data_IF_030446184970
#
_entry.id   IF_030446184970
#
_cell.length_a   1.000
_cell.length_b   1.000
_cell.length_c   1.000
_cell.angle_alpha   90.00
_cell.angle_beta   90.00
_cell.angle_gamma   90.00
#
_symmetry.space_group_name_H-M   'P 1'
#
loop_
_entity.id
_entity.type
_entity.pdbx_description
1 polymer ?
#
# COMPACT_ATOMS: atom_id res chain seq x y z
N UNK A 1 1.59 -31.58 18.72
CA UNK A 1 0.30 -31.33 17.72
C UNK A 1 0.52 -29.89 16.89
N UNK A 2 1.34 -30.24 15.60
CA UNK A 2 1.65 -29.22 14.63
C UNK A 2 0.73 -28.90 13.55
N UNK A 3 -0.16 -28.11 13.58
CA UNK A 3 -1.36 -27.83 12.55
C UNK A 3 -0.53 -27.15 11.39
N UNK A 4 -0.80 -28.30 10.17
CA UNK A 4 -0.06 -27.35 9.17
C UNK A 4 -1.14 -26.72 8.40
N UNK A 5 -0.03 -25.42 8.16
CA UNK A 5 -1.17 -24.15 7.46
C UNK A 5 -0.85 -25.26 5.71
N UNK A 6 -2.11 -24.88 4.88
CA UNK A 6 -1.96 -25.09 3.20
C UNK A 6 -1.41 -24.39 2.68
N UNK A 7 -0.77 -24.82 1.97
CA UNK A 7 0.16 -23.86 0.73
C UNK A 7 -1.23 -23.27 -0.27
N UNK A 8 -1.52 -21.91 0.26
CA UNK A 8 -2.64 -21.06 -0.73
C UNK A 8 -2.04 -20.69 -1.90
N UNK A 9 -0.79 -20.55 -2.00
CA UNK A 9 0.14 -19.95 -3.23
C UNK A 9 0.07 -20.23 -4.63
N UNK A 10 -0.61 -21.42 -4.54
CA UNK A 10 -0.20 -21.91 -5.96
C UNK A 10 -1.45 -21.43 -7.22
N UNK A 11 -2.34 -21.33 -6.69
CA UNK A 11 -3.52 -21.26 -7.70
C UNK A 11 -4.14 -19.62 -7.88
N UNK A 12 -3.63 -18.43 -8.36
CA UNK A 12 -4.66 -17.00 -8.44
C UNK A 12 -4.43 -16.82 -9.78
N UNK A 13 -4.82 -17.34 -11.21
CA UNK A 13 -4.63 -17.10 -12.04
C UNK A 13 -4.59 -15.61 -12.65
N UNK A 14 -3.23 -15.02 -12.73
CA UNK A 14 -3.26 -13.30 -13.21
C UNK A 14 -4.85 -12.77 -13.84
N UNK A 15 -5.27 -11.64 -13.18
CA UNK A 15 -6.38 -11.13 -13.84
C UNK A 15 -5.81 -10.99 -15.39
N UNK A 16 -6.39 -11.08 -16.82
CA UNK A 16 -6.29 -10.18 -17.60
C UNK A 16 -5.82 -8.53 -17.81
N UNK A 17 -5.20 -7.98 -18.35
CA UNK A 17 -4.88 -6.61 -18.57
C UNK A 17 -6.41 -6.16 -18.88
N UNK A 18 -7.27 -5.61 -18.42
CA UNK A 18 -8.16 -4.72 -17.92
C UNK A 18 -7.80 -3.49 -18.11
N UNK A 19 -8.06 -2.11 -19.32
CA UNK A 19 -7.84 -1.43 -19.26
C UNK A 19 -7.45 -0.11 -18.16
N UNK A 20 -6.10 -0.04 -18.41
CA UNK A 20 -5.16 0.98 -17.96
C UNK A 20 -6.14 2.27 -18.44
N UNK A 21 -6.35 3.11 -17.91
CA UNK A 21 -6.86 4.33 -17.79
C UNK A 21 -5.28 5.48 -17.92
N UNK A 22 -4.23 5.36 -19.11
CA UNK A 22 -3.26 6.17 -18.98
C UNK A 22 -3.82 7.78 -18.57
N UNK A 23 -3.44 8.41 -17.25
CA UNK A 23 -3.24 9.79 -17.33
C UNK A 23 -3.42 9.99 -15.57
N UNK A 24 -2.23 9.65 -15.27
CA UNK A 24 -1.56 10.41 -13.90
C UNK A 24 -0.48 9.81 -13.19
N UNK A 25 0.63 10.35 -13.47
CA UNK A 25 1.59 9.68 -13.04
C UNK A 25 2.42 10.09 -11.95
N UNK A 26 2.07 10.08 -10.63
CA UNK A 26 2.74 9.66 -9.08
C UNK A 26 2.63 8.13 -9.47
N UNK A 27 3.95 7.34 -9.39
CA UNK A 27 3.96 6.20 -9.43
C UNK A 27 3.83 5.52 -8.00
N UNK A 28 2.33 5.54 -7.75
CA UNK A 28 1.63 5.18 -6.95
C UNK A 28 2.43 3.83 -6.24
N UNK A 29 3.09 3.94 -5.14
CA UNK A 29 3.88 3.14 -4.13
C UNK A 29 2.79 2.58 -3.05
N UNK A 30 1.50 2.44 -2.98
CA UNK A 30 0.39 1.18 -2.77
C UNK A 30 -0.20 1.41 -3.68
N UNK A 31 -0.48 0.04 -3.72
CA UNK A 31 -1.35 -0.63 -5.01
C UNK A 31 -2.54 -0.83 -4.21
N UNK A 32 -3.84 -0.43 -4.60
CA UNK A 32 -5.13 -0.38 -4.38
C UNK A 32 -6.46 -1.38 -4.81
N UNK A 33 -6.96 -2.38 -4.73
CA UNK A 33 -7.80 -3.31 -4.82
C UNK A 33 -8.98 -3.84 -4.55
N UNK A 34 -10.44 -3.59 -4.58
CA UNK A 34 -11.27 -3.73 -3.58
C UNK A 34 -12.25 -5.04 -3.90
N UNK A 35 -11.95 -6.08 -2.94
CA UNK A 35 -12.93 -7.23 -2.71
C UNK A 35 -13.80 -7.45 -1.92
N UNK A 36 -15.30 -6.97 -2.56
CA UNK A 36 -16.51 -6.75 -1.87
C UNK A 36 -16.63 -5.37 -0.83
N UNK A 37 -16.49 -6.20 0.37
CA UNK A 37 -15.96 -5.09 1.60
C UNK A 37 -14.77 -4.76 2.29
N UNK A 38 -13.84 -5.06 1.13
CA UNK A 38 -11.86 -4.96 1.77
C UNK A 38 -11.85 -4.13 0.33
N UNK A 39 -10.56 -3.27 1.32
CA UNK A 39 -9.88 -3.06 0.54
C UNK A 39 -8.29 -3.35 0.84
N UNK A 40 -7.85 -3.45 -0.25
CA UNK A 40 -6.48 -4.31 0.04
C UNK A 40 -5.68 -2.84 -0.45
N UNK A 41 -4.64 -2.65 0.43
CA UNK A 41 -3.63 -1.80 -0.03
C UNK A 41 -2.14 -2.61 0.05
N UNK A 42 -1.47 -2.43 -0.94
CA UNK A 42 -0.27 -3.13 -1.21
C UNK A 42 1.09 -2.24 -1.31
N UNK A 43 1.88 -2.63 0.38
CA UNK A 43 3.09 -1.60 -0.57
C UNK A 43 4.35 -2.13 -1.80
N UNK A 44 4.32 -1.34 -2.50
CA UNK A 44 5.15 -1.96 -3.87
C UNK A 44 6.03 -0.76 -4.21
N UNK A 45 7.42 -0.87 -3.15
CA UNK A 45 8.52 -0.85 -3.17
C UNK A 45 9.75 -1.80 -3.02
N UNK A 46 9.81 -2.95 -3.35
CA UNK A 46 10.28 -3.97 -3.70
C UNK A 46 11.32 -3.88 -3.85
N UNK A 47 12.10 -3.25 -4.48
CA UNK A 47 13.61 -2.73 -5.07
C UNK A 47 14.28 -2.05 -3.85
N UNK A 48 13.78 -1.42 -2.68
CA UNK A 48 13.81 -1.06 -1.46
C UNK A 48 13.17 -1.51 -0.03
N UNK A 49 13.30 -2.77 -0.58
CA UNK A 49 12.38 -3.45 0.97
C UNK A 49 11.11 -2.95 1.24
N UNK A 50 10.52 -2.36 0.57
CA UNK A 50 9.15 -1.40 1.16
C UNK A 50 9.08 -0.36 2.31
N UNK A 51 10.83 0.17 1.96
CA UNK A 51 10.93 1.38 3.02
C UNK A 51 10.34 2.86 2.39
N UNK A 52 9.85 3.40 3.90
CA UNK A 52 9.17 4.53 3.15
C UNK A 52 9.70 5.85 3.06
N UNK A 53 9.29 6.30 1.74
CA UNK A 53 9.65 7.48 1.29
C UNK A 53 8.41 8.35 1.58
N UNK A 54 9.02 9.82 1.17
CA UNK A 54 7.54 11.00 1.08
C UNK A 54 6.37 10.33 0.00
N UNK A 55 7.12 10.10 -0.84
CA UNK A 55 5.95 9.89 -1.44
C UNK A 55 4.62 8.50 -1.78
N UNK A 56 5.86 7.33 -0.84
CA UNK A 56 5.14 6.44 -0.54
C UNK A 56 4.10 7.10 0.74
N UNK A 57 4.86 7.89 1.83
CA UNK A 57 3.58 8.19 2.99
C UNK A 57 2.11 9.25 2.33
N UNK A 58 2.49 9.53 1.68
CA UNK A 58 1.46 10.56 0.84
C UNK A 58 0.74 9.38 0.37
N UNK A 59 0.88 8.48 -0.75
CA UNK A 59 0.31 7.88 -1.35
C UNK A 59 -1.22 6.75 0.08
N UNK A 60 0.15 6.50 0.70
CA UNK A 60 -1.00 5.61 1.95
C UNK A 60 -1.73 6.63 2.47
N UNK A 61 -1.12 7.71 2.98
CA UNK A 61 -2.31 8.34 3.68
C UNK A 61 -3.70 8.56 2.79
N UNK A 62 -3.41 9.21 1.40
CA UNK A 62 -4.78 9.36 0.20
C UNK A 62 -5.51 8.00 0.53
N UNK A 63 -4.86 7.06 0.19
CA UNK A 63 -5.31 5.31 0.59
C UNK A 63 -6.35 5.21 1.55
N UNK A 64 -5.65 5.56 2.69
CA UNK A 64 -6.40 5.31 3.90
C UNK A 64 -7.48 6.48 3.86
N UNK A 65 -7.68 7.77 3.56
CA UNK A 65 -8.80 8.75 3.03
C UNK A 65 -9.77 8.03 2.03
N UNK A 66 -9.56 7.70 1.44
CA UNK A 66 -10.41 6.38 0.12
C UNK A 66 -10.83 5.81 0.95
N UNK A 67 -10.22 4.86 2.38
CA UNK A 67 -11.20 3.36 2.75
C UNK A 67 -11.88 4.59 4.03
N UNK A 68 -11.85 5.51 4.47
CA UNK A 68 -12.69 6.29 5.42
C UNK A 68 -13.75 6.82 4.95
N UNK A 69 -13.77 7.14 3.59
CA UNK A 69 -14.64 8.14 2.85
C UNK A 69 -15.62 7.08 2.08
N UNK A 70 -15.80 5.40 2.20
CA UNK A 70 -16.87 4.87 1.67
C UNK A 70 -16.99 4.01 2.57
N UNK A 71 -18.46 3.97 3.11
CA UNK A 71 -19.17 3.34 4.22
C UNK A 71 -19.28 2.24 3.57
N UNK A 72 -19.48 1.73 2.42
CA UNK A 72 -19.58 0.62 2.17
C UNK A 72 -18.04 -0.61 2.14
N UNK A 73 -16.77 0.28 2.49
CA UNK A 73 -15.82 -0.78 3.41
C UNK A 73 -15.83 -0.91 4.51
N UNK A 74 -15.24 -2.31 5.07
CA UNK A 74 -15.30 -2.55 6.73
C UNK A 74 -14.37 -2.92 6.68
N UNK A 75 -12.87 -3.29 6.37
CA UNK A 75 -11.97 -3.60 6.58
C UNK A 75 -10.84 -2.95 5.34
N UNK A 76 -10.03 -2.42 5.75
CA UNK A 76 -8.74 -2.16 4.98
C UNK A 76 -7.36 -3.47 5.44
N UNK A 77 -7.34 -4.27 4.55
CA UNK A 77 -6.24 -4.76 4.16
C UNK A 77 -4.48 -4.43 3.87
N UNK A 78 -3.54 -3.70 4.64
CA UNK A 78 -2.55 -3.91 4.39
C UNK A 78 -1.57 -4.99 4.19
N UNK A 79 -0.69 -5.07 2.91
CA UNK A 79 0.11 -6.19 2.60
C UNK A 79 1.51 -5.35 1.96
N UNK A 80 1.92 -6.32 2.07
CA UNK A 80 3.77 -5.95 1.22
C UNK A 80 3.83 -6.71 -0.22
N UNK A 81 4.07 -6.08 -1.18
CA UNK A 81 4.75 -6.84 -2.42
C UNK A 81 6.06 -7.13 -2.13
N UNK A 82 6.61 -8.12 -2.41
CA UNK A 82 7.93 -9.01 -2.35
C UNK A 82 7.91 -9.18 -0.99
N UNK A 83 9.55 -10.29 -0.66
CA UNK A 83 9.54 -10.78 0.11
C UNK A 83 9.82 -9.70 1.70
N UNK A 84 9.98 -8.75 1.95
CA UNK A 84 9.80 -7.60 2.50
C UNK A 84 8.76 -7.01 3.06
N UNK A 85 7.91 -6.87 4.16
CA UNK A 85 6.84 -6.34 4.64
C UNK A 85 7.30 -4.89 4.55
N UNK A 86 8.66 -4.37 5.33
CA UNK A 86 9.20 -2.74 4.92
C UNK A 86 10.30 -3.16 5.90
N UNK A 87 11.25 -2.33 5.54
CA UNK A 87 12.91 -1.75 5.99
C UNK A 87 12.58 -0.37 7.46
N UNK A 88 11.40 -0.10 7.38
CA UNK A 88 10.81 0.74 8.03
C UNK A 88 10.94 2.53 7.26
N UNK A 89 11.26 3.23 7.84
CA UNK A 89 11.71 4.99 7.27
C UNK A 89 12.67 5.06 6.48
N UNK A 90 12.89 5.35 4.74
CA UNK A 90 14.11 5.22 4.20
C UNK A 90 14.40 7.21 5.14
N UNK A 91 15.43 6.72 5.76
CA UNK A 91 16.41 8.04 6.60
C UNK A 91 16.66 8.92 6.00
N UNK A 92 17.40 8.34 4.56
CA UNK A 92 18.02 9.42 3.82
C UNK A 92 17.29 10.13 2.90
N UNK A 93 15.46 9.43 2.93
CA UNK A 93 14.85 10.01 2.04
C UNK A 93 14.03 11.17 3.51
N UNK A 94 13.33 10.60 4.30
CA UNK A 94 12.33 11.37 5.56
C UNK A 94 13.37 12.15 6.32
N UNK A 95 14.30 11.84 6.68
CA UNK A 95 15.05 12.51 8.24
C UNK A 95 14.80 13.59 8.30
N UNK A 96 15.01 14.86 7.47
CA UNK A 96 14.92 16.28 7.39
C UNK A 96 13.37 16.92 7.38
N UNK A 97 13.16 16.46 7.00
CA UNK A 97 11.51 16.33 6.62
C UNK A 97 10.71 15.88 8.47
N UNK A 98 11.03 14.45 8.70
CA UNK A 98 10.51 14.30 10.30
C UNK A 98 11.19 15.31 11.31
N UNK A 99 12.46 15.72 11.09
CA UNK A 99 13.20 16.71 12.03
C UNK A 99 12.49 17.96 11.98
N UNK A 100 11.91 18.74 10.74
CA UNK A 100 11.10 19.99 11.03
C UNK A 100 9.69 20.33 11.06
N UNK A 101 9.32 18.61 11.72
CA UNK A 101 7.45 18.35 12.16
C UNK A 101 7.21 17.65 10.98
N UNK A 102 6.67 16.55 10.28
CA UNK A 102 5.95 16.12 9.45
C UNK A 102 4.73 16.53 9.64
N UNK A 103 4.16 17.03 8.37
CA UNK A 103 2.95 17.71 8.15
C UNK A 103 2.47 16.27 7.80
N UNK A 104 0.75 16.09 8.11
CA UNK A 104 0.08 14.88 7.40
C UNK A 104 -0.40 15.85 5.87
N UNK A 105 -0.44 14.64 5.02
CA UNK A 105 -0.94 14.85 3.98
C UNK A 105 -1.98 15.35 3.62
N UNK A 106 -2.70 16.28 2.90
CA UNK A 106 -4.40 16.37 2.46
C UNK A 106 -5.09 14.87 1.82
N UNK A 107 -5.85 14.37 2.35
CA UNK A 107 -6.74 12.97 2.30
C UNK A 107 -6.91 12.29 3.64
N UNK A 108 -5.90 12.68 4.96
CA UNK A 108 -6.09 12.18 5.89
C UNK A 108 -7.38 12.59 6.65
N UNK A 109 -8.29 12.34 6.37
CA UNK A 109 -9.66 12.15 7.03
C UNK A 109 -10.55 13.55 6.11
#
# INVERSE_FOLDING_TARGET
MDIPIPDVYTDVARPPPGNRRMNDTLPGRISRERRGHLLLLGLDRVAKRNAFDLPMLDDLVAALGEYEADDKLRCALLFAHGEHFTAGLDLANVGETFRQGWKLPEGAV
#
